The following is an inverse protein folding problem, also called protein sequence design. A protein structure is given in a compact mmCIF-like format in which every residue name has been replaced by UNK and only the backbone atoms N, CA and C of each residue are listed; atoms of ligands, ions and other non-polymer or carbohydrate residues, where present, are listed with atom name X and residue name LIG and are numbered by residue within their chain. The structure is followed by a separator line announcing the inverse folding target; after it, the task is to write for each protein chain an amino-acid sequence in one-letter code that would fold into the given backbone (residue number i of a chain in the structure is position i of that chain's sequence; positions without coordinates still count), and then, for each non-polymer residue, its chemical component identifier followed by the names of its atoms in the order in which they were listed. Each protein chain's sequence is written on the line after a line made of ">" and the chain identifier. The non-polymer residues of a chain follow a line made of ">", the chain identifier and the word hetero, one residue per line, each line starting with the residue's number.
data_IF_079836906680
#
_entry.id   IF_079836906680
#
_cell.length_a   1.000
_cell.length_b   1.000
_cell.length_c   1.000
_cell.angle_alpha   90.00
_cell.angle_beta   90.00
_cell.angle_gamma   90.00
#
_symmetry.space_group_name_H-M   'P 1'
#
loop_
_entity.id
_entity.type
_entity.pdbx_description
1 polymer ?
#
# COMPACT_ATOMS: atom_id res chain seq x y z
N UNK A 1 -9.37 -3.38 21.16
CA UNK A 1 -8.95 -4.96 21.07
C UNK A 1 -7.05 -4.85 20.54
N UNK A 2 -6.37 -4.60 21.77
CA UNK A 2 -4.90 -4.74 21.25
C UNK A 2 -5.04 -6.19 20.61
N UNK A 3 -4.31 -5.67 19.04
CA UNK A 3 -4.26 -7.28 18.60
C UNK A 3 -2.86 -8.09 19.29
N UNK A 4 -2.88 -9.25 19.50
CA UNK A 4 -2.41 -9.97 19.95
C UNK A 4 -0.78 -10.10 19.16
N UNK A 5 -1.25 -10.74 17.72
CA UNK A 5 -0.50 -10.61 16.79
C UNK A 5 0.80 -9.29 16.35
N UNK A 6 0.87 -7.96 17.13
CA UNK A 6 1.41 -6.72 16.67
C UNK A 6 3.01 -6.80 17.96
N UNK A 7 2.27 -7.89 18.83
CA UNK A 7 3.02 -7.70 20.04
C UNK A 7 4.71 -8.63 19.45
N UNK A 8 4.38 -9.71 18.15
CA UNK A 8 5.01 -10.73 17.65
C UNK A 8 5.94 -9.43 16.88
N UNK A 9 5.45 -8.57 16.21
CA UNK A 9 6.70 -7.36 15.39
C UNK A 9 7.25 -6.81 16.37
N UNK A 10 6.57 -6.59 17.41
CA UNK A 10 7.84 -5.44 18.40
C UNK A 10 9.16 -6.39 19.00
N UNK A 11 8.59 -7.34 19.27
CA UNK A 11 9.49 -8.34 20.23
C UNK A 11 10.25 -9.32 19.56
N UNK A 12 10.06 -9.67 17.68
CA UNK A 12 10.77 -10.00 17.13
C UNK A 12 10.92 -11.73 17.06
N UNK A 13 10.63 -12.45 18.25
CA UNK A 13 10.52 -13.79 18.48
C UNK A 13 9.96 -14.56 17.69
N UNK A 14 11.05 -15.46 17.27
CA UNK A 14 10.99 -16.58 16.60
C UNK A 14 11.01 -16.01 14.90
N UNK A 15 11.12 -14.76 14.55
CA UNK A 15 11.11 -14.09 12.97
C UNK A 15 12.20 -14.91 12.42
N UNK A 16 11.73 -14.86 10.95
CA UNK A 16 12.30 -16.11 9.65
C UNK A 16 12.26 -14.96 8.78
N UNK A 17 12.18 -13.96 9.14
CA UNK A 17 11.56 -13.21 7.62
C UNK A 17 12.55 -11.49 7.71
N UNK A 18 13.19 -11.17 6.42
CA UNK A 18 13.82 -9.97 6.95
C UNK A 18 13.59 -9.48 5.84
N UNK A 19 13.29 -7.96 5.78
CA UNK A 19 12.55 -7.17 4.58
C UNK A 19 13.62 -5.87 4.61
N UNK A 20 14.21 -5.69 3.96
CA UNK A 20 15.16 -4.44 3.46
C UNK A 20 13.94 -3.38 3.09
N UNK A 21 13.80 -2.37 3.65
CA UNK A 21 13.11 -1.21 3.00
C UNK A 21 13.48 0.18 3.05
N UNK A 22 13.10 0.74 2.09
CA UNK A 22 14.28 1.87 1.48
C UNK A 22 15.37 1.96 0.68
N UNK A 23 16.21 2.82 0.44
CA UNK A 23 17.47 2.96 -0.68
C UNK A 23 18.48 2.21 0.13
N UNK A 24 19.90 1.77 -0.42
CA UNK A 24 20.73 1.32 0.44
C UNK A 24 21.43 2.51 1.27
N UNK A 25 21.13 3.80 0.69
CA UNK A 25 21.72 4.56 1.31
C UNK A 25 21.03 5.12 3.31
N UNK A 26 19.73 4.95 2.94
CA UNK A 26 18.91 5.08 4.21
C UNK A 26 18.05 3.72 4.40
N UNK A 27 18.43 3.00 3.86
CA UNK A 27 17.32 1.30 4.32
C UNK A 27 17.04 1.52 5.63
N UNK A 28 16.14 0.78 5.88
CA UNK A 28 15.92 0.11 7.41
C UNK A 28 15.26 -1.81 7.24
N UNK A 29 15.84 -2.27 8.19
CA UNK A 29 15.54 -3.69 8.10
C UNK A 29 14.41 -3.66 9.12
N UNK A 30 13.75 -5.11 8.72
CA UNK A 30 12.51 -5.18 9.36
C UNK A 30 12.35 -7.10 9.95
N UNK A 31 12.32 -7.60 10.68
CA UNK A 31 12.51 -8.47 11.08
C UNK A 31 10.84 -9.23 11.02
N UNK A 32 10.31 -10.56 10.77
CA UNK A 32 9.23 -10.36 10.40
C UNK A 32 8.88 -12.08 10.22
N UNK A 33 7.04 -12.48 10.42
CA UNK A 33 7.15 -13.98 10.46
C UNK A 33 6.22 -14.11 9.21
N UNK A 34 7.53 -15.36 7.97
CA UNK A 34 6.62 -15.71 7.41
C UNK A 34 5.29 -16.40 7.35
N UNK A 35 4.82 -16.92 7.76
CA UNK A 35 3.46 -17.55 7.75
C UNK A 35 2.55 -16.38 7.79
N UNK A 36 2.69 -15.10 8.85
CA UNK A 36 2.02 -13.78 8.81
C UNK A 36 2.32 -13.01 7.84
N UNK A 37 3.06 -12.89 6.61
CA UNK A 37 3.36 -12.12 5.88
C UNK A 37 2.55 -13.40 4.77
N UNK A 38 2.57 -14.68 4.47
CA UNK A 38 2.14 -15.13 3.06
C UNK A 38 0.63 -15.27 3.37
N UNK A 39 0.03 -15.07 4.58
CA UNK A 39 -1.46 -15.49 4.94
C UNK A 39 -2.05 -14.07 4.69
N UNK A 40 -1.64 -13.03 4.88
CA UNK A 40 -2.00 -11.37 4.24
C UNK A 40 -1.78 -10.44 3.03
N UNK A 41 -0.82 -11.45 2.35
CA UNK A 41 -0.33 -10.46 1.04
C UNK A 41 0.07 -11.94 0.24
N UNK A 42 -0.63 -11.93 -0.76
CA UNK A 42 -0.33 -12.73 -1.98
C UNK A 42 1.14 -11.97 -2.60
N UNK A 43 1.94 -10.90 -2.23
CA UNK A 43 2.92 -10.43 -2.82
C UNK A 43 4.41 -11.40 -2.15
N UNK A 44 4.09 -11.42 -0.86
CA UNK A 44 5.16 -12.09 -0.06
C UNK A 44 5.11 -13.73 -0.16
N UNK A 45 4.13 -14.27 -0.22
CA UNK A 45 3.68 -15.56 -0.89
C UNK A 45 4.64 -15.90 -2.13
N UNK A 46 4.05 -14.71 -3.26
CA UNK A 46 5.02 -15.04 -4.44
C UNK A 46 6.42 -15.02 -4.50
N UNK A 47 6.69 -13.85 -3.34
CA UNK A 47 8.06 -13.39 -3.21
C UNK A 47 8.64 -14.35 -2.43
N UNK A 48 8.73 -15.52 -2.02
CA UNK A 48 8.86 -16.69 -1.39
C UNK A 48 8.93 -18.02 -2.30
N UNK A 49 7.81 -18.14 -3.35
CA UNK A 49 7.54 -19.32 -4.34
C UNK A 49 8.49 -19.30 -5.33
N UNK A 50 8.42 -17.92 -6.22
CA UNK A 50 9.30 -17.68 -7.53
C UNK A 50 10.97 -17.17 -6.71
N UNK A 51 11.33 -17.32 -5.70
CA UNK A 51 13.12 -16.82 -4.98
C UNK A 51 13.21 -15.61 -5.11
N UNK A 52 12.36 -14.62 -5.25
CA UNK A 52 12.14 -13.72 -5.37
C UNK A 52 13.24 -13.10 -3.62
N UNK A 53 12.42 -13.70 -2.83
CA UNK A 53 12.65 -13.78 -1.44
C UNK A 53 14.20 -14.74 -1.24
N UNK A 54 15.51 -14.11 -0.94
CA UNK A 54 16.63 -15.24 -1.23
C UNK A 54 16.87 -15.89 0.40
N UNK A 55 17.43 -17.34 0.52
CA UNK A 55 17.62 -17.91 1.71
C UNK A 55 18.94 -17.26 2.15
N UNK A 56 19.24 -16.97 3.47
CA UNK A 56 20.27 -16.47 4.16
C UNK A 56 20.50 -17.58 5.45
N UNK A 57 21.27 -18.68 5.66
CA UNK A 57 21.49 -19.37 6.31
C UNK A 57 19.64 -18.99 7.09
N UNK A 58 19.14 -19.21 7.75
CA UNK A 58 17.77 -19.74 8.17
C UNK A 58 16.92 -18.51 7.92
N UNK A 59 16.81 -17.74 7.52
CA UNK A 59 16.05 -16.49 6.98
C UNK A 59 15.80 -16.31 5.69
N UNK A 60 14.68 -16.23 5.55
CA UNK A 60 14.34 -15.32 4.41
C UNK A 60 14.64 -13.81 4.15
N UNK A 61 15.29 -13.31 2.80
CA UNK A 61 15.78 -11.88 2.77
C UNK A 61 15.00 -10.85 1.71
N UNK A 62 14.24 -10.10 1.77
CA UNK A 62 13.40 -9.65 0.75
C UNK A 62 13.84 -7.94 1.04
N UNK A 63 14.22 -7.49 -0.51
CA UNK A 63 14.35 -5.85 -0.80
C UNK A 63 13.46 -5.52 -1.19
N UNK A 64 13.08 -4.39 -0.72
CA UNK A 64 11.61 -3.43 -0.90
C UNK A 64 12.11 -2.00 -1.21
N UNK A 65 13.24 -1.39 -2.26
CA UNK A 65 13.51 -0.12 -2.13
C UNK A 65 12.97 1.20 -2.47
N UNK A 66 11.50 0.85 -2.96
CA UNK A 66 10.62 1.87 -3.82
C UNK A 66 9.44 1.90 -2.39
N UNK A 67 9.52 1.27 -1.58
CA UNK A 67 8.91 1.72 -0.84
C UNK A 67 9.56 2.77 0.74
N UNK A 68 8.76 3.67 1.10
CA UNK A 68 9.56 4.29 2.15
C UNK A 68 9.18 3.82 3.71
N UNK A 69 10.32 3.49 4.27
CA UNK A 69 10.36 3.42 5.76
C UNK A 69 9.00 3.81 6.43
N UNK A 70 8.49 4.79 6.43
CA UNK A 70 7.12 5.46 7.16
C UNK A 70 6.10 4.74 6.65
N UNK A 71 5.73 4.75 5.26
CA UNK A 71 4.92 3.34 4.80
C UNK A 71 4.68 2.29 4.89
N UNK A 72 6.10 1.77 4.74
CA UNK A 72 6.01 0.58 5.13
C UNK A 72 5.79 -0.26 6.24
N UNK A 73 6.51 1.05 7.74
CA UNK A 73 5.27 0.72 9.07
C UNK A 73 4.17 0.42 9.60
N UNK A 74 3.40 1.58 8.55
CA UNK A 74 1.94 1.80 8.75
C UNK A 74 1.31 -0.09 7.87
N UNK A 75 2.23 -0.16 7.16
CA UNK A 75 1.57 -1.93 6.06
C UNK A 75 1.66 -2.38 6.48
N UNK A 76 3.02 -2.21 7.62
CA UNK A 76 3.68 -3.88 8.25
C UNK A 76 2.87 -4.18 9.33
N UNK A 77 2.30 -2.86 10.34
CA UNK A 77 1.24 -2.83 10.85
C UNK A 77 0.04 -3.17 10.78
N UNK A 78 -0.20 -2.91 9.68
CA UNK A 78 -1.45 -3.76 9.47
C UNK A 78 -1.85 -5.49 9.08
N UNK A 79 -0.84 -5.44 8.57
CA UNK A 79 -0.60 -7.01 8.61
C UNK A 79 -0.92 -7.74 9.65
N UNK A 80 0.02 -7.15 10.51
CA UNK A 80 -0.27 -7.77 11.73
C UNK A 80 -1.33 -7.58 12.32
N UNK A 81 -1.83 -6.49 12.72
CA UNK A 81 -2.83 -6.12 13.43
C UNK A 81 -4.68 -6.01 12.69
N UNK A 82 -4.75 -5.64 11.05
CA UNK A 82 -5.85 -5.89 10.74
C UNK A 82 -6.38 -4.62 10.99
N UNK A 83 -6.01 -3.71 11.71
CA UNK A 83 -6.61 -2.05 11.52
C UNK A 83 -5.51 -1.03 10.83
N UNK A 84 -6.25 -0.24 10.53
CA UNK A 84 -5.22 1.41 10.23
C UNK A 84 -6.32 2.18 10.30
N UNK A 85 -5.44 3.36 10.94
CA UNK A 85 -6.51 4.39 11.20
C UNK A 85 -5.89 5.67 9.83
N UNK A 86 -6.72 6.23 9.17
CA UNK A 86 -6.77 6.81 7.96
C UNK A 86 -7.42 8.03 8.08
N UNK A 87 -7.91 8.35 9.73
CA UNK A 87 -8.95 9.69 9.63
C UNK A 87 -8.13 11.02 9.88
N UNK A 88 -8.32 11.95 9.43
CA UNK A 88 -7.45 12.87 9.04
C UNK A 88 -6.08 13.30 8.27
N UNK A 89 -5.81 12.14 7.73
CA UNK A 89 -4.86 11.88 7.33
C UNK A 89 -5.07 12.82 5.79
N UNK A 90 -3.86 13.19 5.66
CA UNK A 90 -3.51 14.10 4.24
C UNK A 90 -3.84 13.25 2.77
N UNK A 91 -4.50 13.81 1.72
CA UNK A 91 -4.77 12.77 0.22
C UNK A 91 -3.67 12.81 -0.01
N UNK A 92 -2.01 13.27 -0.19
CA UNK A 92 -1.09 12.33 -0.59
C UNK A 92 -0.70 11.49 0.17
N UNK A 93 -0.86 11.49 1.37
CA UNK A 93 -0.73 10.34 2.71
C UNK A 93 -1.35 9.11 1.98
N UNK A 94 -2.62 9.18 1.86
CA UNK A 94 -3.70 8.57 1.26
C UNK A 94 -3.40 8.05 -0.35
N UNK A 95 -3.02 8.50 -0.93
CA UNK A 95 -2.81 7.68 -2.29
C UNK A 95 -1.62 7.21 -2.01
N UNK A 96 -0.31 7.58 -1.53
CA UNK A 96 0.81 6.88 -0.82
C UNK A 96 0.19 5.44 -0.48
N UNK A 97 -0.64 5.66 0.57
CA UNK A 97 -0.78 4.38 1.37
C UNK A 97 -1.40 3.50 -0.08
N UNK A 98 -2.34 3.74 -0.91
CA UNK A 98 -2.91 2.81 -1.87
C UNK A 98 -1.93 2.22 -2.75
N UNK A 99 -1.00 3.00 -3.31
CA UNK A 99 0.13 2.37 -3.92
C UNK A 99 0.86 1.60 -3.26
N UNK A 100 1.16 1.77 -1.73
CA UNK A 100 1.94 0.67 -1.30
C UNK A 100 0.60 -0.66 -0.89
N UNK A 101 -0.71 -0.21 -1.01
CA UNK A 101 -1.21 -1.40 -0.73
C UNK A 101 -1.13 -1.95 -2.03
N UNK A 102 -1.36 -1.51 -3.33
CA UNK A 102 -1.25 -2.27 -4.79
C UNK A 102 0.25 -3.00 -5.36
N UNK A 103 1.12 -2.52 -4.59
CA UNK A 103 2.45 -2.65 -4.78
C UNK A 103 2.62 -4.62 -3.61
N UNK A 104 2.20 -4.14 -2.18
CA UNK A 104 2.04 -5.69 -1.49
C UNK A 104 1.14 -6.35 -2.11
N UNK A 105 -0.18 -5.91 -2.53
CA UNK A 105 -1.09 -7.11 -3.02
C UNK A 105 -2.16 -6.72 -1.84
N UNK A 106 -2.04 -5.81 -1.01
CA UNK A 106 -3.11 -6.22 0.32
C UNK A 106 -4.70 -5.43 0.15
N UNK A 107 -5.20 -6.50 -0.77
CA UNK A 107 -6.44 -5.89 -1.68
C UNK A 107 -7.49 -5.91 -0.77
N UNK A 108 -7.51 -6.30 0.16
CA UNK A 108 -8.40 -6.15 2.05
C UNK A 108 -8.40 -4.50 1.91
N UNK A 109 -7.32 -4.12 2.40
CA UNK A 109 -6.98 -2.63 2.63
C UNK A 109 -7.08 -1.68 1.40
N UNK A 110 -6.61 -1.79 0.54
CA UNK A 110 -7.35 -1.21 -1.13
C UNK A 110 -8.75 -0.84 -1.48
N UNK A 111 -9.14 -2.10 -0.99
CA UNK A 111 -10.72 -2.07 -1.08
C UNK A 111 -11.09 -0.89 0.17
N UNK A 112 -11.02 -1.11 1.36
CA UNK A 112 -11.28 -0.06 1.81
C UNK A 112 -10.97 1.21 2.09
N UNK A 113 -9.74 1.51 1.62
CA UNK A 113 -9.49 3.08 1.42
C UNK A 113 -9.74 3.45 0.18
N UNK A 114 -9.81 3.23 -0.88
CA UNK A 114 -9.59 3.98 -2.29
C UNK A 114 -10.69 4.82 -2.63
N UNK A 115 -11.95 4.72 -1.78
CA UNK A 115 -12.92 6.02 -1.94
C UNK A 115 -12.88 7.02 -1.09
N UNK A 116 -12.03 6.75 -0.08
CA UNK A 116 -11.45 8.04 1.06
C UNK A 116 -10.78 9.16 0.18
N UNK A 117 -10.25 8.90 -0.63
CA UNK A 117 -9.91 10.67 -1.53
C UNK A 117 -11.21 11.28 -1.65
N UNK A 118 -11.90 10.65 -2.73
CA UNK A 118 -13.00 11.30 -3.64
C UNK A 118 -14.28 11.22 -2.49
N UNK A 119 -13.99 10.99 -1.14
CA UNK A 119 -15.31 11.30 -0.12
C UNK A 119 -14.64 12.58 0.91
N UNK A 120 -13.64 12.57 0.95
CA UNK A 120 -12.99 13.65 1.84
C UNK A 120 -12.31 14.40 1.76
N UNK A 121 -11.79 14.47 0.41
CA UNK A 121 -10.22 15.00 -0.01
C UNK A 121 -10.51 15.34 -1.74
N UNK A 122 -11.95 15.57 -1.77
CA UNK A 122 -12.22 15.92 -3.34
C UNK A 122 -11.73 16.96 -4.05
N UNK A 123 -11.40 18.23 -3.57
CA UNK A 123 -10.96 19.61 -3.58
C UNK A 123 -8.96 19.57 -4.02
N UNK A 124 -8.63 19.49 -3.21
CA UNK A 124 -7.66 18.68 -2.92
C UNK A 124 -6.95 17.59 -4.31
N UNK A 125 -7.75 16.32 -4.65
CA UNK A 125 -7.49 15.94 -5.62
C UNK A 125 -7.84 16.64 -7.32
N UNK A 126 -8.62 17.72 -7.39
CA UNK A 126 -9.00 18.43 -8.67
C UNK A 126 -8.11 19.41 -8.91
N UNK A 127 -7.25 20.08 -7.70
CA UNK A 127 -6.22 20.87 -7.34
C UNK A 127 -4.71 20.16 -8.60
N UNK A 128 -4.61 18.81 -7.41
CA UNK A 128 -3.37 18.18 -7.52
C UNK A 128 -3.54 17.22 -9.25
N UNK A 129 -4.80 16.74 -9.32
CA UNK A 129 -4.70 15.80 -10.41
C UNK A 129 -5.32 16.75 -12.10
N UNK A 130 -6.14 17.58 -11.87
CA UNK A 130 -6.82 18.15 -13.05
C UNK A 130 -5.14 18.89 -13.52
N UNK A 131 -4.12 19.04 -12.97
CA UNK A 131 -2.84 19.40 -13.62
C UNK A 131 -2.16 18.11 -13.84
N UNK A 132 -2.07 17.34 -14.02
CA UNK A 132 -1.98 15.91 -14.74
C UNK A 132 -2.72 15.16 -14.90
N UNK A 133 -3.09 15.29 -16.78
CA UNK A 133 -3.82 14.68 -17.19
C UNK A 133 -3.84 13.13 -17.08
N UNK A 134 -2.23 12.32 -17.05
CA UNK A 134 -2.00 11.44 -16.69
C UNK A 134 -2.13 10.78 -15.25
N UNK A 135 -2.60 11.51 -14.04
CA UNK A 135 -2.95 11.30 -12.75
C UNK A 135 -4.00 10.98 -12.57
N UNK A 136 -5.34 11.33 -14.05
CA UNK A 136 -6.54 10.86 -14.01
C UNK A 136 -6.62 9.66 -14.81
N UNK A 137 -6.29 9.45 -15.66
CA UNK A 137 -5.99 8.43 -16.96
C UNK A 137 -5.57 7.18 -15.82
N UNK A 138 -4.44 7.27 -15.15
CA UNK A 138 -4.46 5.85 -14.48
C UNK A 138 -5.94 5.39 -13.08
N UNK A 139 -5.95 6.33 -12.78
CA UNK A 139 -7.13 5.90 -11.72
C UNK A 139 -8.50 4.80 -12.48
N UNK A 140 -8.85 5.84 -13.50
CA UNK A 140 -9.68 5.14 -13.88
C UNK A 140 -9.56 3.91 -14.84
N UNK A 141 -8.36 3.70 -15.21
CA UNK A 141 -8.01 2.28 -15.89
C UNK A 141 -7.94 1.61 -14.93
N UNK A 142 -7.82 1.87 -13.44
CA UNK A 142 -7.67 0.73 -12.46
C UNK A 142 -9.15 0.27 -12.14
N UNK A 143 -10.30 1.39 -12.75
CA UNK A 143 -11.38 0.68 -12.02
C UNK A 143 -12.40 0.13 -13.43
N UNK A 144 -11.31 -0.41 -13.70
CA UNK A 144 -12.17 -1.50 -15.35
C UNK A 144 -13.43 -0.79 -15.63
N UNK A 145 -13.72 0.62 -15.96
CA UNK A 145 -14.56 1.47 -16.61
C UNK A 145 -14.16 1.13 -17.72
N UNK A 146 -14.75 0.17 -18.64
CA UNK A 146 -15.20 0.61 -20.25
C UNK A 146 -15.66 1.54 -20.69
N UNK A 147 -15.56 3.08 -19.77
CA UNK A 147 -15.56 4.69 -20.94
C UNK A 147 -14.87 5.29 -21.81
N UNK A 148 -15.41 5.63 -22.96
CA UNK A 148 -15.15 6.30 -24.10
C UNK A 148 -14.29 7.64 -23.46
N UNK A 149 -13.52 8.10 -24.16
CA UNK A 149 -12.36 9.61 -23.74
C UNK A 149 -13.33 10.29 -23.62
N UNK A 150 -14.31 10.87 -24.11
CA UNK A 150 -15.56 11.89 -24.25
C UNK A 150 -16.59 11.62 -22.83
N UNK A 151 -16.72 10.07 -22.13
CA UNK A 151 -18.06 9.86 -21.46
C UNK A 151 -17.14 10.10 -20.21
N UNK A 152 -15.53 10.50 -20.35
CA UNK A 152 -14.58 10.79 -19.11
C UNK A 152 -14.71 11.95 -18.83
N UNK A 153 -14.96 12.77 -20.07
CA UNK A 153 -14.42 14.10 -20.06
C UNK A 153 -15.79 14.55 -19.18
N UNK A 154 -17.27 14.15 -19.82
CA UNK A 154 -18.61 14.37 -19.16
C UNK A 154 -18.75 14.60 -17.90
N UNK A 155 -17.89 13.14 -17.75
CA UNK A 155 -18.11 12.89 -16.04
C UNK A 155 -17.07 13.75 -15.46
N UNK A 156 -15.82 14.21 -15.89
CA UNK A 156 -14.94 15.27 -15.02
C UNK A 156 -15.58 16.85 -14.83
N UNK A 157 -16.34 16.75 -16.06
CA UNK A 157 -17.03 18.62 -16.49
C UNK A 157 -18.51 18.09 -15.36
N UNK A 158 -18.95 17.44 -14.93
CA UNK A 158 -19.82 17.37 -14.12
C UNK A 158 -19.46 17.32 -13.07
N UNK A 159 -18.88 16.87 -13.11
CA UNK A 159 -17.72 17.12 -11.37
C UNK A 159 -17.33 18.07 -10.68
N UNK A 160 -16.45 18.86 -11.78
CA UNK A 160 -16.45 20.37 -11.47
C UNK A 160 -17.34 21.35 -11.97
N UNK A 161 -18.44 21.19 -11.67
CA UNK A 161 -19.90 21.78 -11.52
C UNK A 161 -20.54 22.41 -10.06
N UNK A 162 -19.92 21.76 -9.25
CA UNK A 162 -20.61 21.76 -7.96
C UNK A 162 -19.25 22.33 -7.01
#
# INVERSE_FOLDING_TARGET
>A
MVTQFLQLLDNKKNYDFIINVGNNDNGKEFCAHSIILETRSTYFEDALSNGKARKVNNNFVLDIPDISINLFNILISYIYGGTINIDHKEAADILNLLIGCEKLKLKELYDYIQDYPIEHHQTWLFQNLSTSKEGLLSICKNKNWCMEENELWDHIIRWGKY
#
